data_IF_205463293264
#
_entry.id   IF_205463293264
#
_cell.length_a   1.000
_cell.length_b   1.000
_cell.length_c   1.000
_cell.angle_alpha   90.00
_cell.angle_beta   90.00
_cell.angle_gamma   90.00
#
_symmetry.space_group_name_H-M   'P 1'
#
loop_
_entity.id
_entity.type
_entity.pdbx_description
1 polymer ?
#
# COMPACT_ATOMS: atom_id res chain seq x y z
N UNK A 1 7.98 19.12 15.86
CA UNK A 1 7.48 18.20 14.86
C UNK A 1 7.52 16.74 15.76
N UNK A 2 6.97 15.23 15.21
CA UNK A 2 6.58 14.57 16.31
C UNK A 2 6.73 12.80 15.27
N UNK A 3 7.21 12.42 15.70
CA UNK A 3 7.93 11.19 15.00
C UNK A 3 6.89 9.85 15.20
N UNK A 4 6.21 9.26 14.63
CA UNK A 4 5.05 7.93 14.65
C UNK A 4 6.19 6.68 13.98
N UNK A 5 6.71 6.13 15.45
CA UNK A 5 7.45 4.94 14.98
C UNK A 5 6.30 3.59 14.68
N UNK A 6 6.08 3.59 13.54
CA UNK A 6 5.50 1.99 12.76
C UNK A 6 6.38 1.23 12.73
N UNK A 7 7.08 0.95 12.28
CA UNK A 7 8.06 0.01 11.72
C UNK A 7 9.59 -0.76 12.79
N UNK A 8 9.30 0.13 14.19
CA UNK A 8 10.67 -0.06 14.63
C UNK A 8 9.83 -1.02 16.41
N UNK A 9 8.39 -0.42 16.61
CA UNK A 9 7.47 -1.30 17.25
C UNK A 9 7.40 -2.92 16.91
N UNK A 10 7.58 -4.21 17.62
CA UNK A 10 6.98 -5.23 17.10
C UNK A 10 5.75 -5.38 17.69
N UNK A 11 5.20 -4.97 18.80
CA UNK A 11 4.09 -4.90 18.96
C UNK A 11 2.87 -4.52 17.81
N UNK A 12 2.99 -3.26 17.37
CA UNK A 12 2.25 -2.59 16.83
C UNK A 12 2.19 -3.43 15.40
N UNK A 13 3.60 -3.76 14.34
CA UNK A 13 3.60 -4.42 13.51
C UNK A 13 3.08 -5.96 13.74
N UNK A 14 2.73 -7.26 14.59
CA UNK A 14 2.16 -7.50 14.93
C UNK A 14 0.88 -7.72 14.39
N UNK A 15 0.25 -6.80 15.92
CA UNK A 15 -0.96 -6.16 15.32
C UNK A 15 -1.45 -5.75 13.68
N UNK A 16 -0.77 -5.26 13.60
CA UNK A 16 -0.71 -4.83 11.88
C UNK A 16 -0.64 -6.01 10.52
N UNK A 17 -0.19 -6.79 11.07
CA UNK A 17 0.39 -8.32 10.46
C UNK A 17 -1.07 -8.90 10.66
N UNK A 18 -1.76 -9.20 11.76
CA UNK A 18 -2.84 -9.82 11.90
C UNK A 18 -4.10 -8.88 11.12
N UNK A 19 -4.20 -7.73 11.13
CA UNK A 19 -5.07 -6.79 10.29
C UNK A 19 -5.19 -7.32 8.84
N UNK A 20 -3.76 -6.81 8.84
CA UNK A 20 -3.73 -7.18 6.66
C UNK A 20 -4.58 -8.71 6.52
N UNK A 21 -3.98 -9.95 7.42
CA UNK A 21 -4.37 -11.22 7.26
C UNK A 21 -6.18 -10.96 7.70
N UNK A 22 -6.33 -11.11 7.76
CA UNK A 22 -8.02 -10.28 8.28
C UNK A 22 -9.01 -9.41 7.30
N UNK A 23 -7.79 -8.58 6.47
CA UNK A 23 -8.73 -7.81 5.74
C UNK A 23 -8.63 -9.09 4.56
N UNK A 24 -7.09 -9.64 4.36
CA UNK A 24 -7.18 -10.58 2.88
C UNK A 24 -8.53 -11.78 2.70
N UNK A 25 -8.70 -12.50 3.95
CA UNK A 25 -9.91 -13.28 4.27
C UNK A 25 -11.11 -12.47 4.02
N UNK A 26 -11.30 -11.46 4.74
CA UNK A 26 -12.79 -10.85 4.53
C UNK A 26 -12.58 -10.18 2.90
N UNK A 27 -11.77 -10.08 2.56
CA UNK A 27 -11.86 -9.38 0.49
C UNK A 27 -12.29 -10.67 -0.10
N UNK A 28 -11.78 -11.87 0.32
CA UNK A 28 -11.60 -13.55 -0.34
C UNK A 28 -12.95 -13.78 -0.37
N UNK A 29 -13.49 -13.52 0.68
CA UNK A 29 -15.39 -13.90 0.83
C UNK A 29 -16.10 -12.67 0.45
N UNK A 30 -15.78 -11.79 0.41
CA UNK A 30 -16.72 -10.72 -0.41
C UNK A 30 -16.88 -10.58 -2.07
N UNK A 31 -15.77 -10.87 -2.50
CA UNK A 31 -15.29 -10.73 -3.48
C UNK A 31 -15.72 -12.28 -4.19
N UNK A 32 -15.57 -13.39 -3.62
CA UNK A 32 -16.48 -14.62 -3.85
C UNK A 32 -18.04 -14.14 -4.23
N UNK A 33 -18.43 -13.67 -2.98
CA UNK A 33 -19.73 -13.45 -2.74
C UNK A 33 -20.48 -12.28 -3.66
N UNK A 34 -19.70 -11.86 -4.06
CA UNK A 34 -20.10 -10.07 -5.39
C UNK A 34 -19.78 -10.98 -6.57
N UNK A 35 -19.04 -11.52 -6.84
CA UNK A 35 -18.50 -12.44 -8.17
C UNK A 35 -19.82 -13.47 -8.52
N UNK A 36 -20.75 -14.24 -7.45
CA UNK A 36 -21.47 -15.41 -7.72
C UNK A 36 -22.45 -14.89 -7.93
N UNK A 37 -22.75 -13.24 -7.40
CA UNK A 37 -23.72 -12.70 -8.01
C UNK A 37 -24.18 -11.89 -9.22
N UNK A 38 -22.95 -11.47 -9.62
CA UNK A 38 -22.38 -10.76 -11.05
C UNK A 38 -22.13 -11.19 -12.05
N UNK A 39 -21.23 -12.47 -12.71
CA UNK A 39 -20.57 -13.00 -13.26
C UNK A 39 -20.41 -14.69 -12.59
N UNK A 40 -20.29 -15.46 -13.97
CA UNK A 40 -19.80 -16.32 -14.23
C UNK A 40 -18.52 -16.42 -13.42
N UNK A 41 -18.78 -17.52 -12.37
CA UNK A 41 -17.09 -17.29 -11.87
C UNK A 41 -16.38 -18.91 -11.93
N UNK A 42 -15.07 -19.02 -12.83
CA UNK A 42 -14.44 -20.29 -12.78
C UNK A 42 -14.25 -20.47 -12.09
N UNK A 43 -14.05 -21.57 -11.48
CA UNK A 43 -13.43 -22.18 -9.77
C UNK A 43 -12.21 -23.26 -9.99
N UNK A 44 -11.58 -22.73 -9.64
CA UNK A 44 -10.04 -23.51 -9.44
C UNK A 44 -10.20 -24.55 -8.25
N UNK A 45 -9.05 -24.98 -8.16
CA UNK A 45 -8.78 -25.66 -6.85
C UNK A 45 -7.97 -24.70 -6.38
N UNK A 46 -8.10 -24.92 -4.90
CA UNK A 46 -7.93 -24.12 -3.94
C UNK A 46 -6.28 -23.92 -3.56
N UNK A 47 -5.46 -25.21 -4.03
CA UNK A 47 -3.68 -25.32 -4.23
C UNK A 47 -3.73 -23.87 -5.83
N UNK A 48 -4.20 -24.66 -6.37
CA UNK A 48 -3.40 -23.46 -7.59
C UNK A 48 -4.27 -22.31 -7.55
N UNK A 49 -5.40 -21.55 -6.80
CA UNK A 49 -5.41 -20.27 -6.20
C UNK A 49 -4.74 -19.89 -5.27
N UNK A 50 -4.40 -20.42 -4.41
CA UNK A 50 -3.04 -19.70 -3.68
C UNK A 50 -2.07 -19.66 -4.55
N UNK A 51 -1.21 -20.78 -5.10
CA UNK A 51 0.05 -20.70 -6.19
C UNK A 51 -0.07 -19.20 -7.16
N UNK A 52 -1.36 -19.35 -7.84
CA UNK A 52 -1.74 -18.13 -8.58
C UNK A 52 -1.37 -16.79 -8.14
N UNK A 53 -2.01 -17.06 -7.08
CA UNK A 53 -2.43 -15.81 -5.91
C UNK A 53 -1.39 -15.25 -5.25
N UNK A 54 -0.25 -16.06 -5.17
CA UNK A 54 0.69 -15.06 -4.92
C UNK A 54 1.38 -14.85 -5.48
N UNK A 55 1.81 -16.02 -7.02
CA UNK A 55 2.46 -15.13 -8.31
C UNK A 55 2.05 -14.10 -8.63
N UNK A 56 0.48 -13.85 -8.66
CA UNK A 56 -0.19 -12.26 -9.23
C UNK A 56 -0.06 -11.02 -8.31
N UNK A 57 0.31 -11.69 -6.65
CA UNK A 57 0.27 -10.44 -6.06
C UNK A 57 1.76 -9.78 -5.84
N UNK A 58 2.69 -10.95 -6.53
CA UNK A 58 4.37 -10.23 -6.77
C UNK A 58 4.12 -9.40 -7.95
N UNK A 59 3.24 -9.92 -8.79
CA UNK A 59 3.32 -8.87 -10.16
C UNK A 59 2.89 -7.71 -9.83
N UNK A 60 1.97 -7.97 -8.99
CA UNK A 60 1.00 -6.79 -8.80
C UNK A 60 1.57 -5.65 -8.01
N UNK A 61 2.44 -6.33 -6.87
CA UNK A 61 3.03 -4.97 -5.91
C UNK A 61 4.45 -3.96 -6.88
N UNK A 62 5.26 -5.65 -8.24
CA UNK A 62 5.88 -4.99 -8.59
C UNK A 62 5.32 -3.44 -9.53
N UNK A 63 3.97 -3.74 -10.23
CA UNK A 63 2.92 -2.67 -10.77
C UNK A 63 2.89 -1.45 -9.67
N UNK A 64 3.06 -2.00 -8.40
CA UNK A 64 1.87 -0.91 -7.41
C UNK A 64 3.36 -0.05 -6.79
N UNK A 65 4.63 -0.74 -6.61
CA UNK A 65 6.05 0.23 -6.34
C UNK A 65 6.31 0.71 -7.96
N UNK A 66 5.95 0.38 -8.65
CA UNK A 66 6.61 1.33 -10.33
C UNK A 66 5.39 2.53 -10.10
N UNK A 67 4.72 2.53 -9.92
CA UNK A 67 3.74 3.61 -10.33
C UNK A 67 4.13 4.14 -9.00
N UNK A 68 3.99 4.05 -7.81
CA UNK A 68 4.49 5.15 -6.48
C UNK A 68 5.91 6.08 -6.70
N UNK A 69 6.49 5.03 -7.51
CA UNK A 69 8.26 5.33 -7.69
C UNK A 69 7.78 6.60 -9.10
N UNK A 70 7.03 6.23 -10.08
CA UNK A 70 7.09 6.86 -11.45
C UNK A 70 6.60 8.77 -10.49
N UNK A 71 5.37 8.37 -9.56
CA UNK A 71 4.62 9.65 -9.00
C UNK A 71 5.82 10.08 -8.11
N UNK A 72 6.61 9.79 -7.20
CA UNK A 72 7.61 10.32 -6.63
C UNK A 72 9.01 10.40 -7.55
N UNK A 73 8.67 10.50 -8.64
CA UNK A 73 9.74 11.19 -9.61
C UNK A 73 9.69 12.33 -10.30
N UNK A 74 8.29 12.50 -10.22
CA UNK A 74 7.61 13.72 -10.34
C UNK A 74 7.57 14.75 -9.68
N UNK A 75 8.02 14.42 -8.78
CA UNK A 75 7.90 15.43 -7.26
C UNK A 75 8.73 15.95 -7.18
N UNK A 76 9.83 15.13 -6.96
CA UNK A 76 11.41 15.41 -6.64
C UNK A 76 12.54 15.15 -7.18
N UNK A 77 13.41 15.67 -7.46
CA UNK A 77 15.17 14.42 -8.49
C UNK A 77 15.93 13.64 -7.60
N UNK A 78 15.33 14.08 -5.83
CA UNK A 78 15.93 13.40 -4.71
C UNK A 78 16.10 11.81 -4.94
N UNK A 79 16.93 11.78 -4.52
CA UNK A 79 17.41 9.82 -4.16
C UNK A 79 16.12 9.54 -3.86
N UNK A 80 15.82 8.33 -4.42
CA UNK A 80 14.43 7.11 -3.44
C UNK A 80 15.23 6.00 -2.85
N UNK A 81 14.91 6.00 -1.16
CA UNK A 81 15.11 4.77 -0.76
C UNK A 81 14.64 3.58 -0.66
N UNK A 82 14.58 2.21 -1.06
CA UNK A 82 14.20 1.08 -0.57
C UNK A 82 14.59 0.74 0.40
N UNK A 83 13.25 -0.29 1.25
CA UNK A 83 14.04 -0.61 2.16
C UNK A 83 12.98 -1.94 2.21
N UNK A 84 13.48 -3.20 2.64
CA UNK A 84 12.22 -4.59 3.34
C UNK A 84 12.31 -4.46 4.85
N UNK A 85 11.49 -4.16 5.39
CA UNK A 85 10.95 -4.23 6.80
C UNK A 85 9.95 -5.46 7.19
N UNK A 86 10.04 -6.60 7.40
CA UNK A 86 8.73 -7.49 8.24
C UNK A 86 8.07 -7.44 7.05
N UNK A 87 8.57 -8.11 5.98
CA UNK A 87 7.54 -8.40 4.62
C UNK A 87 7.21 -7.59 4.10
N UNK A 88 7.33 -6.32 4.36
CA UNK A 88 7.11 -5.01 3.55
C UNK A 88 7.85 -4.31 3.08
N UNK A 89 7.82 -3.68 1.40
CA UNK A 89 8.64 -2.67 0.89
C UNK A 89 8.03 -1.64 1.20
N UNK A 90 9.40 -0.50 1.22
CA UNK A 90 9.12 0.77 1.67
C UNK A 90 10.06 1.66 0.52
N UNK A 91 9.52 2.09 0.19
CA UNK A 91 9.64 3.81 -1.03
C UNK A 91 9.66 4.78 -0.42
N UNK A 92 10.81 5.42 -0.09
CA UNK A 92 10.45 6.81 0.01
C UNK A 92 11.38 7.30 -0.24
N UNK A 93 11.43 8.99 -0.29
CA UNK A 93 12.39 10.00 -0.35
C UNK A 93 12.67 10.93 0.53
N UNK A 94 14.11 10.38 1.57
CA UNK A 94 14.15 10.88 3.02
C UNK A 94 14.44 12.78 2.95
N UNK A 95 14.39 12.66 3.80
CA UNK A 95 14.51 14.40 4.06
C UNK A 95 13.87 15.22 2.73
N UNK A 96 12.67 14.61 2.59
CA UNK A 96 11.85 15.49 1.60
C UNK A 96 10.13 15.75 2.14
N UNK A 97 9.57 16.76 2.48
CA UNK A 97 8.67 17.10 3.16
C UNK A 97 7.28 16.97 2.17
N UNK A 98 6.22 16.35 2.06
CA UNK A 98 5.28 16.23 1.30
C UNK A 98 4.42 16.94 2.33
N UNK A 99 3.63 17.92 0.96
CA UNK A 99 2.17 18.40 1.47
C UNK A 99 1.12 17.30 1.60
N UNK A 100 0.00 17.04 2.99
CA UNK A 100 -0.90 16.14 3.03
C UNK A 100 -1.37 15.52 1.94
N UNK A 101 -1.86 16.56 0.94
CA UNK A 101 -2.79 15.99 -0.43
C UNK A 101 -1.78 15.18 -1.44
N UNK A 102 -0.74 15.59 -1.34
CA UNK A 102 0.29 15.08 -2.15
C UNK A 102 0.87 13.88 -1.93
N UNK A 103 1.04 13.67 -0.40
CA UNK A 103 1.61 12.77 0.66
C UNK A 103 0.04 11.21 0.20
N UNK A 104 -1.07 12.03 0.67
CA UNK A 104 -1.74 11.01 0.27
C UNK A 104 -2.28 10.13 -1.35
N UNK A 105 -2.20 11.44 -2.40
CA UNK A 105 -2.39 10.78 -3.88
C UNK A 105 -0.91 9.92 -4.12
N UNK A 106 0.33 10.25 -3.73
CA UNK A 106 1.50 9.55 -3.89
C UNK A 106 0.93 7.87 -3.06
N UNK A 107 0.32 7.66 -1.94
CA UNK A 107 0.07 6.66 -1.47
C UNK A 107 -0.98 5.92 -1.92
N UNK A 108 -2.27 6.46 -2.43
CA UNK A 108 -3.39 5.92 -2.70
C UNK A 108 -3.84 5.61 -4.13
N UNK A 109 -3.11 6.49 -5.22
CA UNK A 109 -3.04 6.29 -6.59
C UNK A 109 -2.58 4.72 -7.21
N UNK A 110 -1.53 4.58 -6.40
CA UNK A 110 -0.96 2.97 -7.14
C UNK A 110 -2.51 1.69 -6.78
N UNK A 111 -2.61 2.58 -5.04
CA UNK A 111 -3.84 1.64 -4.91
C UNK A 111 -5.29 1.62 -5.64
N UNK A 112 -5.38 2.91 -6.25
CA UNK A 112 -6.91 2.93 -7.19
C UNK A 112 -6.49 2.26 -8.36
N UNK A 113 -5.39 2.59 -9.32
CA UNK A 113 -5.04 1.99 -10.43
C UNK A 113 -4.60 0.59 -10.66
N UNK A 114 -3.99 0.15 -9.51
CA UNK A 114 -3.16 -1.45 -9.88
C UNK A 114 -4.67 -2.36 -9.62
N UNK A 115 -5.95 -1.40 -8.87
CA UNK A 115 -7.04 -2.18 -8.24
C UNK A 115 -7.75 -2.33 -9.10
N UNK A 116 -8.11 -1.01 -9.96
CA UNK A 116 -8.74 -0.85 -11.50
C UNK A 116 -8.54 -1.97 -12.16
N UNK A 117 -6.78 -2.05 -12.55
CA UNK A 117 -7.02 -2.96 -13.76
C UNK A 117 -6.78 -4.59 -13.25
N UNK A 118 -6.80 -4.39 -11.80
CA UNK A 118 -7.00 -6.17 -11.33
C UNK A 118 -8.53 -6.66 -11.80
N UNK A 119 -9.53 -5.67 -11.33
CA UNK A 119 -10.72 -5.38 -11.65
C UNK A 119 -11.12 -5.84 -13.26
N UNK A 120 -10.95 -4.91 -13.88
CA UNK A 120 -10.61 -5.04 -15.76
C UNK A 120 -10.29 -6.90 -15.99
N UNK A 121 -9.12 -7.16 -15.57
CA UNK A 121 -8.39 -8.34 -15.79
C UNK A 121 -9.72 -9.50 -15.40
N UNK A 122 -10.29 -9.30 -13.77
CA UNK A 122 -11.19 -10.24 -13.41
C UNK A 122 -12.40 -10.44 -14.54
N UNK A 123 -12.91 -8.93 -14.76
CA UNK A 123 -14.17 -8.89 -15.55
C UNK A 123 -13.72 -9.88 -16.99
N UNK A 124 -12.79 -9.68 -17.59
CA UNK A 124 -12.18 -10.62 -19.07
C UNK A 124 -11.94 -11.90 -18.48
N UNK A 125 -11.39 -12.20 -17.41
CA UNK A 125 -10.81 -13.74 -16.60
C UNK A 125 -11.49 -13.76 -15.48
N UNK A 126 -12.67 -14.08 -14.95
CA UNK A 126 -13.14 -14.38 -13.81
C UNK A 126 -12.94 -15.93 -12.83
N UNK A 127 -11.60 -15.77 -13.11
CA UNK A 127 -11.20 -17.20 -12.15
C UNK A 127 -10.78 -17.15 -10.96
N UNK A 128 -11.13 -17.66 -10.12
CA UNK A 128 -11.02 -17.53 -8.55
C UNK A 128 -9.66 -17.37 -8.21
N UNK A 129 -8.52 -17.30 -9.00
CA UNK A 129 -7.22 -17.05 -8.16
C UNK A 129 -7.07 -15.37 -8.62
N UNK A 130 -7.87 -15.21 -9.01
CA UNK A 130 -7.42 -13.67 -8.81
C UNK A 130 -8.36 -13.02 -8.43
N UNK A 131 -9.12 -13.30 -7.97
CA UNK A 131 -9.99 -13.14 -6.60
C UNK A 131 -8.89 -13.06 -4.77
N UNK A 132 -8.15 -14.54 -5.41
CA UNK A 132 -6.94 -14.55 -4.22
C UNK A 132 -5.59 -13.43 -4.79
N UNK A 133 -5.37 -13.04 -5.71
CA UNK A 133 -4.38 -12.06 -6.16
C UNK A 133 -4.95 -10.66 -5.79
N UNK A 134 -6.22 -10.60 -5.50
CA UNK A 134 -6.38 -9.23 -5.24
C UNK A 134 -6.93 -9.31 -3.74
N UNK A 135 -7.66 -9.95 -3.17
CA UNK A 135 -7.65 -9.90 -1.72
C UNK A 135 -6.29 -9.83 -1.14
N UNK A 136 -5.00 -10.28 -1.14
CA UNK A 136 -3.60 -10.68 -1.09
C UNK A 136 -3.13 -9.04 -1.27
N UNK A 137 -3.01 -8.58 -2.29
CA UNK A 137 -2.98 -6.95 -2.84
C UNK A 137 -3.35 -5.70 -2.06
N UNK A 138 -5.20 -6.16 -1.64
CA UNK A 138 -5.55 -5.55 -0.97
C UNK A 138 -4.95 -5.70 0.79
N UNK A 139 -4.97 -6.53 0.97
CA UNK A 139 -4.48 -6.98 2.50
C UNK A 139 -2.95 -5.80 2.39
N UNK A 140 -2.07 -6.35 1.48
CA UNK A 140 -0.74 -5.88 1.15
C UNK A 140 -0.89 -4.02 1.23
N UNK A 141 -2.18 -3.27 0.74
CA UNK A 141 -1.92 -2.04 0.32
C UNK A 141 -2.68 -1.49 1.22
N UNK A 142 -3.36 -2.06 2.45
CA UNK A 142 -3.52 -1.47 3.81
C UNK A 142 -2.61 -0.60 3.89
N UNK A 143 -1.38 -0.89 4.41
CA UNK A 143 -0.55 -0.15 4.63
C UNK A 143 -0.32 1.87 4.42
N UNK A 144 -0.78 1.57 2.88
CA UNK A 144 -0.67 2.80 1.92
C UNK A 144 -1.93 3.59 3.18
N UNK A 145 -3.26 2.97 3.01
CA UNK A 145 -4.83 3.67 4.07
C UNK A 145 -4.07 3.69 5.16
N UNK A 146 -3.38 2.81 5.86
CA UNK A 146 -2.95 2.83 7.22
C UNK A 146 -1.93 4.67 7.44
N UNK A 147 -1.18 4.64 6.44
CA UNK A 147 -0.29 5.60 6.44
C UNK A 147 -0.63 6.97 6.61
N UNK A 148 -1.62 6.87 5.35
CA UNK A 148 -2.85 7.91 5.08
C UNK A 148 -3.67 8.13 6.10
N UNK A 149 -4.05 7.45 6.83
CA UNK A 149 -4.98 7.75 8.27
C UNK A 149 -4.51 8.53 8.92
N UNK A 150 -3.02 7.95 9.32
CA UNK A 150 -1.97 8.22 10.19
C UNK A 150 -1.64 10.06 9.92
N UNK A 151 -1.58 10.33 8.45
CA UNK A 151 -1.02 11.51 7.85
C UNK A 151 -2.78 12.61 8.00
N UNK A 152 -3.44 12.21 8.13
CA UNK A 152 -5.00 13.01 7.95
C UNK A 152 -5.55 13.27 9.11
N UNK A 153 -4.90 11.87 10.41
CA UNK A 153 -5.50 11.99 11.82
C UNK A 153 -5.19 13.74 12.64
N UNK A 154 -3.93 14.14 12.32
CA UNK A 154 -3.27 15.50 12.93
C UNK A 154 -3.84 16.72 12.08
N UNK A 155 -4.92 17.41 12.42
CA UNK A 155 -5.64 18.43 11.30
C UNK A 155 -4.41 19.47 11.49
N UNK A 156 -3.43 19.74 12.42
CA UNK A 156 -2.52 20.84 12.18
C UNK A 156 -1.34 20.23 11.66
N UNK A 157 -1.11 19.58 11.19
CA UNK A 157 -0.06 18.96 10.20
C UNK A 157 -0.33 19.09 8.98
N UNK A 158 0.81 20.01 8.42
CA UNK A 158 1.05 20.87 7.26
C UNK A 158 2.08 19.64 5.97
N UNK A 159 3.25 19.30 6.72
CA UNK A 159 4.09 18.19 6.63
C UNK A 159 4.00 17.31 6.83
N UNK A 160 4.75 16.25 5.55
CA UNK A 160 4.44 14.71 6.61
C UNK A 160 6.10 14.36 5.40
N UNK A 161 6.76 14.00 6.20
CA UNK A 161 8.10 12.90 5.74
C UNK A 161 8.12 11.64 6.44
N UNK A 162 8.12 10.80 5.04
CA UNK A 162 8.17 9.10 5.37
C UNK A 162 9.94 8.93 5.63
N UNK A 163 10.09 7.90 6.73
CA UNK A 163 10.96 7.37 7.13
C UNK A 163 11.29 6.28 7.37
N UNK A 164 12.46 6.06 7.58
CA UNK A 164 13.04 4.12 7.51
C UNK A 164 12.29 3.33 9.15
N UNK A 165 11.61 4.39 10.07
CA UNK A 165 11.36 4.22 11.25
C UNK A 165 9.31 3.95 10.94
N UNK A 166 9.37 4.89 10.51
CA UNK A 166 7.58 5.61 9.47
C UNK A 166 7.29 7.06 9.15
N UNK A 167 6.65 7.72 10.05
CA UNK A 167 6.36 9.25 9.67
C UNK A 167 6.58 10.26 10.82
N UNK A 168 6.98 11.21 10.04
CA UNK A 168 7.80 12.37 10.44
C UNK A 168 6.60 13.69 9.98
N UNK A 169 5.69 14.38 10.87
CA UNK A 169 4.89 14.76 11.06
C UNK A 169 5.26 16.34 11.76
N UNK A 170 5.10 17.36 10.49
CA UNK A 170 5.32 19.00 11.33
C UNK A 170 4.18 19.96 10.70
N UNK A 171 4.06 20.48 11.77
CA UNK A 171 3.40 22.02 11.56
C UNK A 171 4.12 23.06 10.67
N UNK A 172 4.96 23.13 10.91
CA UNK A 172 5.94 24.46 9.79
C UNK A 172 6.76 23.39 8.72
N UNK A 173 6.95 23.53 7.85
CA UNK A 173 8.25 23.07 6.63
C UNK A 173 9.41 23.68 7.86
N UNK A 174 10.30 22.56 8.08
CA UNK A 174 11.20 22.30 8.69
C UNK A 174 12.49 23.43 7.72
N UNK A 175 12.65 24.41 8.04
CA UNK A 175 13.58 25.08 7.29
C UNK A 175 15.24 24.01 6.96
N UNK A 176 15.22 23.81 5.62
CA UNK A 176 16.17 22.61 5.45
C UNK A 176 17.59 22.93 6.16
N UNK A 177 17.99 22.35 6.69
CA UNK A 177 19.08 21.85 7.43
C UNK A 177 20.12 21.64 6.52
N UNK A 178 20.82 23.26 6.23
CA UNK A 178 21.93 23.14 5.48
C UNK A 178 22.81 22.62 6.65
N UNK A 179 23.03 21.14 6.51
CA UNK A 179 23.98 20.34 7.10
C UNK A 179 25.67 21.11 5.84
N UNK A 180 25.89 22.00 6.71
CA UNK A 180 28.05 21.92 6.43
C UNK A 180 28.07 21.31 7.23
#
# INVERSE_FOLDING_TARGET
MYKIDLFQNQQIMKRFLLLQFIVILAFIVLSYKWSMAAISLQEQHFSTNLFIGIIGFLVTVLCHEGIKTILLKMMSVKTRRYQVKNGVLLTFLPQYYFNRMTFSTVMLMPVALVGMLLFIVFINMPYTSIIFTFAIYMGYSLLSFYLVFLALRDKKAQYIEMTEAGLLVSRKKPAERTAH
#
